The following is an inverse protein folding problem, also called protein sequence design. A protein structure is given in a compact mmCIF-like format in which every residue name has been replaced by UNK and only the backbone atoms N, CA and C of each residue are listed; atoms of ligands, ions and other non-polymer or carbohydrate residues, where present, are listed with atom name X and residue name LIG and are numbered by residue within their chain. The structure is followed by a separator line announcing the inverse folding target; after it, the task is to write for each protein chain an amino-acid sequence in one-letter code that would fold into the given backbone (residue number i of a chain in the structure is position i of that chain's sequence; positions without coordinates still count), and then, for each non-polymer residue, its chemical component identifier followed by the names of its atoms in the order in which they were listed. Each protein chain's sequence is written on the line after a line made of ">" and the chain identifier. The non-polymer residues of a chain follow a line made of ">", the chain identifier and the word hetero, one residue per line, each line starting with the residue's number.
data_IF_147946759178
#
_entry.id   IF_147946759178
#
_cell.length_a   1.000
_cell.length_b   1.000
_cell.length_c   1.000
_cell.angle_alpha   90.00
_cell.angle_beta   90.00
_cell.angle_gamma   90.00
#
_symmetry.space_group_name_H-M   'P 1'
#
loop_
_entity.id
_entity.type
_entity.pdbx_description
1 polymer ?
#
# COMPACT_ATOMS: atom_id res chain seq x y z
N UNK A 1 13.63 5.36 -13.05
CA UNK A 1 12.60 4.86 -12.98
C UNK A 1 13.09 4.10 -11.45
N UNK A 2 12.01 4.93 -10.03
CA UNK A 2 12.83 4.12 -9.24
C UNK A 2 11.82 3.05 -8.92
N UNK A 3 12.59 2.30 -8.46
CA UNK A 3 11.43 0.66 -7.99
C UNK A 3 11.68 0.56 -6.61
N UNK A 4 10.79 -0.03 -6.89
CA UNK A 4 9.90 -0.11 -4.88
C UNK A 4 9.13 -1.63 -4.90
N UNK A 5 8.80 -2.08 -3.71
CA UNK A 5 8.38 -3.28 -2.90
C UNK A 5 6.96 -2.82 -2.46
N UNK A 6 5.64 -3.37 -2.97
CA UNK A 6 4.79 -3.19 -1.99
C UNK A 6 4.30 -3.79 -1.39
N UNK A 7 4.68 -4.04 -0.09
CA UNK A 7 3.97 -4.81 1.00
C UNK A 7 2.32 -4.75 1.39
N UNK A 8 1.92 -5.77 1.14
CA UNK A 8 0.42 -6.30 1.83
C UNK A 8 0.59 -7.11 3.06
N UNK A 9 -0.94 -6.68 3.94
CA UNK A 9 -1.07 -7.27 5.21
C UNK A 9 -3.02 -6.94 4.87
N UNK A 10 -3.51 -8.07 4.11
CA UNK A 10 -4.78 -8.24 3.45
C UNK A 10 -5.61 -9.41 5.15
N UNK A 11 -4.83 -9.52 5.75
CA UNK A 11 -5.61 -10.07 7.29
C UNK A 11 -6.12 -8.80 7.95
N UNK A 12 -6.42 -8.92 9.46
CA UNK A 12 -6.84 -7.96 10.40
C UNK A 12 -5.93 -6.56 10.24
N UNK A 13 -6.61 -5.98 10.37
CA UNK A 13 -6.14 -4.50 10.12
C UNK A 13 -5.83 -3.88 8.30
N UNK A 14 -5.87 -4.62 7.29
CA UNK A 14 -5.77 -4.24 6.70
C UNK A 14 -5.07 -3.25 6.20
N UNK A 15 -3.79 -3.27 5.54
CA UNK A 15 -3.03 -1.92 5.44
C UNK A 15 -1.96 -2.20 4.15
N UNK A 16 -1.24 -1.65 3.43
CA UNK A 16 -0.77 -1.40 2.20
C UNK A 16 0.68 -0.86 2.88
N UNK A 17 1.77 -0.82 2.09
CA UNK A 17 3.19 -0.05 2.41
C UNK A 17 3.71 0.25 1.31
N UNK A 18 4.44 1.14 0.54
CA UNK A 18 5.74 1.30 -0.64
C UNK A 18 6.81 1.37 0.09
N UNK A 19 8.03 0.48 -0.05
CA UNK A 19 9.25 0.20 0.47
C UNK A 19 10.04 0.78 -0.79
N UNK A 20 10.66 2.23 -0.55
CA UNK A 20 12.12 2.30 -1.68
C UNK A 20 12.92 2.01 -1.00
N UNK A 21 14.20 2.04 -1.51
CA UNK A 21 15.81 2.21 -0.92
C UNK A 21 15.68 1.93 0.56
N UNK A 22 15.14 0.78 0.76
CA UNK A 22 15.26 0.01 2.58
C UNK A 22 14.47 1.12 3.28
N UNK A 23 13.67 2.40 3.15
CA UNK A 23 12.50 3.32 3.65
C UNK A 23 11.25 3.16 3.49
N UNK A 24 10.27 3.35 4.18
CA UNK A 24 9.08 2.95 4.06
C UNK A 24 8.99 4.83 3.15
N UNK A 25 7.98 4.35 2.40
CA UNK A 25 8.04 6.28 1.62
C UNK A 25 6.44 6.01 1.73
N UNK A 26 5.68 5.23 2.19
CA UNK A 26 3.82 5.40 1.81
C UNK A 26 3.72 4.11 3.20
N UNK A 27 2.54 4.61 3.62
CA UNK A 27 1.64 3.11 4.10
C UNK A 27 0.88 3.95 4.75
N UNK A 28 -0.82 3.16 5.14
CA UNK A 28 -1.79 3.44 5.42
C UNK A 28 -2.53 2.24 5.53
N UNK A 29 -3.95 2.31 6.61
CA UNK A 29 -4.21 1.01 6.19
C UNK A 29 -5.69 1.44 6.22
N UNK A 30 -6.42 0.15 5.48
CA UNK A 30 -7.63 0.42 4.47
C UNK A 30 -8.62 1.11 5.07
N UNK A 31 -9.00 0.71 6.59
CA UNK A 31 -9.83 1.73 7.34
C UNK A 31 -10.14 3.05 7.37
N UNK A 32 -8.75 3.36 7.18
CA UNK A 32 -8.96 5.07 6.79
C UNK A 32 -9.81 6.00 5.16
N UNK A 33 -9.51 4.81 4.60
CA UNK A 33 -10.17 5.01 3.01
C UNK A 33 -11.54 4.32 2.73
N UNK A 34 -11.78 3.10 3.33
CA UNK A 34 -13.28 2.44 3.64
C UNK A 34 -14.12 2.83 4.79
N UNK A 35 -13.31 3.19 5.67
CA UNK A 35 -14.33 3.61 7.32
C UNK A 35 -15.06 3.08 8.19
N UNK A 36 -14.19 1.29 7.59
CA UNK A 36 -14.51 0.20 8.02
C UNK A 36 -13.44 -0.19 9.68
N UNK A 37 -13.41 0.04 10.89
CA UNK A 37 -12.72 -0.11 11.76
C UNK A 37 -12.52 -1.59 11.52
N UNK A 38 -11.14 -1.58 11.87
CA UNK A 38 -10.20 -2.80 11.57
C UNK A 38 -10.70 -3.77 10.86
N UNK A 39 -10.37 -3.31 9.28
CA UNK A 39 -11.36 -3.77 8.18
C UNK A 39 -10.39 -5.29 7.96
N UNK A 40 -11.31 -6.42 7.36
CA UNK A 40 -10.71 -7.31 7.43
C UNK A 40 -10.56 -7.61 5.79
N UNK A 41 -9.54 -7.98 4.62
CA UNK A 41 -9.35 -8.41 3.50
C UNK A 41 -8.20 -7.39 2.98
N UNK A 42 -8.88 -7.76 1.48
CA UNK A 42 -7.55 -7.06 1.08
C UNK A 42 -7.30 -5.27 0.97
N UNK A 43 -6.13 -4.22 0.52
CA UNK A 43 -5.78 -2.92 0.85
C UNK A 43 -5.69 -2.45 0.04
N UNK A 44 -6.79 -2.55 -0.83
CA UNK A 44 -7.47 -2.12 -2.18
C UNK A 44 -7.21 -0.41 -2.03
N UNK A 45 -7.96 0.05 -1.60
CA UNK A 45 -8.03 1.95 -1.60
C UNK A 45 -6.95 1.99 -1.29
N UNK A 46 -5.78 1.42 -0.25
CA UNK A 46 -4.48 1.46 0.23
C UNK A 46 -3.89 1.42 -1.05
N UNK A 47 -4.04 0.79 -1.64
CA UNK A 47 -2.91 0.84 -2.64
C UNK A 47 -3.12 1.22 -3.71
N UNK A 48 -4.06 1.54 -4.26
CA UNK A 48 -4.51 2.42 -4.93
C UNK A 48 -4.06 4.19 -4.59
N UNK A 49 -4.21 4.28 -3.03
CA UNK A 49 -3.53 5.77 -2.97
C UNK A 49 -2.29 6.00 -2.91
N UNK A 50 -1.87 4.72 -2.44
CA UNK A 50 -0.31 4.86 -2.57
C UNK A 50 0.34 4.67 -3.41
N UNK A 51 0.07 4.40 -5.11
CA UNK A 51 0.52 4.12 -6.42
C UNK A 51 0.05 5.58 -7.29
N UNK A 52 -0.79 6.09 -6.34
CA UNK A 52 -1.58 7.54 -7.22
C UNK A 52 -0.18 8.91 -6.28
N UNK A 53 -0.27 8.72 -5.04
CA UNK A 53 0.86 9.52 -4.06
C UNK A 53 1.96 9.40 -5.30
N UNK A 54 2.67 7.82 -4.84
CA UNK A 54 4.11 7.74 -4.89
C UNK A 54 4.20 7.92 -6.65
N UNK A 55 3.19 8.15 -7.54
CA UNK A 55 3.16 8.57 -9.07
C UNK A 55 3.77 7.13 -9.64
N UNK A 56 3.71 6.05 -9.10
CA UNK A 56 4.45 4.42 -9.25
C UNK A 56 3.32 3.73 -10.15
N UNK A 57 3.72 3.68 -11.67
CA UNK A 57 2.80 2.23 -12.17
C UNK A 57 3.72 0.75 -11.67
N UNK A 58 2.80 -0.19 -11.49
CA UNK A 58 2.97 -1.66 -11.44
C UNK A 58 4.02 -2.35 -11.95
N UNK A 59 4.23 -2.24 -13.42
CA UNK A 59 5.59 -2.10 -13.55
C UNK A 59 7.12 -1.59 -13.32
N UNK A 60 6.69 -0.86 -12.12
CA UNK A 60 7.97 -0.65 -11.34
C UNK A 60 7.75 -1.18 -10.09
N UNK A 61 7.38 -2.05 -9.41
CA UNK A 61 7.32 -2.91 -8.39
C UNK A 61 8.14 -4.55 -8.57
N UNK A 62 8.84 -4.93 -7.71
CA UNK A 62 9.31 -6.12 -7.71
C UNK A 62 8.56 -6.88 -6.77
N UNK A 63 8.98 -8.38 -7.35
CA UNK A 63 7.94 -9.28 -6.50
C UNK A 63 9.14 -9.79 -5.28
#
# INVERSE_FOLDING_TARGET
>A
MTIGVLGINDGHASTACLVEDGQVRAMASEERFNRIKNYGGPPVKTVDWILKDAQISPECLNA
#
